data_IF_812913936236
#
_entry.id   IF_812913936236
#
_cell.length_a   1.000
_cell.length_b   1.000
_cell.length_c   1.000
_cell.angle_alpha   90.00
_cell.angle_beta   90.00
_cell.angle_gamma   90.00
#
_symmetry.space_group_name_H-M   'P 1'
#
loop_
_entity.id
_entity.type
_entity.pdbx_description
1 polymer ?
#
# COMPACT_ATOMS: atom_id res chain seq x y z
N UNK A 1 21.16 5.93 -6.38
CA UNK A 1 21.13 5.31 -4.55
C UNK A 1 21.35 6.89 -4.07
N UNK A 2 20.95 7.05 -2.80
CA UNK A 2 21.03 8.34 -1.64
C UNK A 2 22.36 8.08 -2.19
N UNK A 3 23.21 9.76 -1.62
CA UNK A 3 24.22 10.38 -1.86
C UNK A 3 25.16 9.27 -0.34
N UNK A 4 24.09 9.69 0.56
CA UNK A 4 24.57 8.69 1.90
C UNK A 4 23.70 8.35 2.54
N UNK A 5 24.16 7.12 3.39
CA UNK A 5 23.12 6.01 4.11
C UNK A 5 22.71 6.97 5.47
N UNK A 6 21.38 7.14 5.57
CA UNK A 6 21.04 7.84 7.04
C UNK A 6 21.31 6.88 8.34
N UNK A 7 22.08 7.13 9.18
CA UNK A 7 22.26 6.79 10.68
C UNK A 7 20.86 6.35 11.17
N UNK A 8 19.84 6.94 11.21
CA UNK A 8 18.35 6.64 11.38
C UNK A 8 18.41 7.97 12.43
N UNK A 9 17.35 7.82 13.68
CA UNK A 9 17.45 8.46 15.06
C UNK A 9 18.42 8.65 16.31
N UNK A 10 19.14 7.22 16.01
CA UNK A 10 20.21 6.53 16.64
C UNK A 10 19.18 5.47 17.67
N UNK A 11 18.54 5.60 17.61
CA UNK A 11 17.37 4.81 18.17
C UNK A 11 17.61 3.41 17.72
N UNK A 12 17.18 2.04 18.12
CA UNK A 12 16.80 0.86 17.88
C UNK A 12 15.59 0.43 18.05
N UNK A 13 14.87 -0.35 17.65
CA UNK A 13 14.29 -1.41 17.81
C UNK A 13 14.35 -2.95 17.37
N UNK A 14 14.53 -3.32 18.96
CA UNK A 14 15.34 -4.49 18.73
C UNK A 14 14.11 -5.94 19.38
N UNK A 15 14.27 -6.69 18.32
CA UNK A 15 13.38 -8.28 19.03
C UNK A 15 14.76 -9.35 19.53
N UNK A 16 14.62 -9.98 20.28
CA UNK A 16 15.37 -10.67 20.83
C UNK A 16 14.80 -11.96 21.50
N UNK A 17 15.55 -12.88 20.80
CA UNK A 17 15.23 -14.62 21.04
C UNK A 17 14.18 -14.80 20.16
N UNK A 18 14.46 -14.24 19.02
CA UNK A 18 12.93 -14.80 17.82
C UNK A 18 13.65 -16.39 17.49
N UNK A 19 11.87 -16.97 17.83
CA UNK A 19 12.47 -18.66 17.38
C UNK A 19 11.69 -18.66 16.86
N UNK A 20 10.17 -18.42 16.28
CA UNK A 20 8.88 -18.81 15.50
C UNK A 20 9.48 -19.25 14.37
N UNK A 21 8.75 -20.81 14.02
CA UNK A 21 8.69 -21.06 13.16
C UNK A 21 10.24 -21.93 12.58
N UNK A 22 11.20 -21.82 11.94
CA UNK A 22 12.49 -21.91 11.43
C UNK A 22 13.67 -21.32 11.99
N UNK A 23 13.42 -19.93 13.31
CA UNK A 23 13.96 -18.78 13.57
C UNK A 23 14.88 -19.46 14.96
N UNK A 24 16.28 -19.48 14.89
CA UNK A 24 17.41 -19.91 15.31
C UNK A 24 17.70 -19.36 16.67
N UNK A 25 16.07 -18.44 17.67
CA UNK A 25 16.90 -17.79 18.84
C UNK A 25 17.69 -16.51 18.31
N UNK A 26 17.03 -15.47 17.19
CA UNK A 26 17.97 -14.40 17.16
C UNK A 26 17.59 -13.13 17.62
N UNK A 27 18.58 -12.66 17.85
CA UNK A 27 18.25 -11.01 17.60
C UNK A 27 18.54 -9.94 16.67
N UNK A 28 17.55 -9.31 16.74
CA UNK A 28 17.47 -8.72 15.90
C UNK A 28 17.57 -7.44 15.70
N UNK A 29 18.19 -5.99 15.45
CA UNK A 29 17.94 -4.62 15.64
C UNK A 29 17.59 -4.23 14.30
N UNK A 30 16.37 -3.23 14.31
CA UNK A 30 15.75 -2.39 13.13
C UNK A 30 16.65 -0.71 13.56
N UNK A 31 16.96 0.25 13.06
CA UNK A 31 17.43 1.26 12.90
C UNK A 31 15.68 1.92 12.84
N UNK A 32 15.31 3.25 13.71
CA UNK A 32 14.14 3.58 14.02
C UNK A 32 14.67 4.80 12.82
N UNK A 33 13.42 5.46 12.32
CA UNK A 33 13.87 6.68 11.97
C UNK A 33 14.98 6.45 10.39
N UNK A 34 14.53 5.48 9.70
CA UNK A 34 16.03 4.66 8.62
C UNK A 34 14.96 3.85 7.93
N UNK A 35 15.21 3.39 6.32
CA UNK A 35 14.75 2.70 5.76
C UNK A 35 15.28 1.10 6.05
N UNK A 36 14.78 0.40 6.80
CA UNK A 36 15.35 -0.66 6.89
C UNK A 36 14.40 -1.88 5.92
N UNK A 37 15.71 -3.10 5.33
CA UNK A 37 15.30 -4.26 4.08
C UNK A 37 15.78 -5.20 4.81
N UNK A 38 14.70 -6.46 4.98
CA UNK A 38 14.67 -7.87 6.01
C UNK A 38 15.04 -8.43 3.69
N UNK A 39 16.16 -8.84 3.62
CA UNK A 39 16.41 -9.98 2.82
C UNK A 39 16.76 -11.76 3.15
N UNK A 40 16.98 -12.18 2.20
CA UNK A 40 17.32 -13.13 2.13
C UNK A 40 16.41 -14.36 1.16
N UNK A 41 16.95 -15.53 1.12
CA UNK A 41 16.11 -16.79 0.27
C UNK A 41 14.53 -16.99 0.93
N UNK A 42 13.84 -17.39 0.06
CA UNK A 42 12.53 -17.91 0.49
C UNK A 42 12.30 -18.85 1.07
N UNK A 43 11.85 -18.90 2.08
CA UNK A 43 11.59 -19.61 3.58
C UNK A 43 13.14 -19.33 4.42
N UNK A 44 13.86 -18.42 4.53
CA UNK A 44 14.47 -17.95 5.42
C UNK A 44 14.44 -17.39 7.09
N UNK A 45 12.52 -17.17 6.72
CA UNK A 45 12.13 -16.78 8.02
C UNK A 45 11.87 -15.17 8.46
N UNK A 46 11.92 -14.25 7.18
CA UNK A 46 11.68 -13.36 6.48
C UNK A 46 10.07 -12.76 7.52
N UNK A 47 9.47 -13.41 7.23
CA UNK A 47 8.04 -13.62 7.13
C UNK A 47 7.53 -13.35 8.71
N UNK A 48 7.90 -14.55 9.05
CA UNK A 48 7.76 -14.99 10.54
C UNK A 48 8.87 -13.63 11.66
N UNK A 49 9.90 -13.44 11.49
CA UNK A 49 10.31 -12.19 11.64
C UNK A 49 9.86 -10.88 11.96
N UNK A 50 9.11 -10.76 10.89
CA UNK A 50 8.65 -9.69 10.47
C UNK A 50 7.33 -9.14 10.61
N UNK A 51 6.69 -10.00 9.98
CA UNK A 51 4.98 -10.34 10.34
C UNK A 51 4.32 -11.35 11.28
N UNK A 52 5.02 -12.19 11.99
CA UNK A 52 4.51 -12.84 13.42
C UNK A 52 5.27 -12.50 14.35
N UNK A 53 6.45 -12.22 14.48
CA UNK A 53 6.82 -11.24 15.64
C UNK A 53 6.86 -9.62 16.14
N UNK A 54 7.49 -8.86 15.16
CA UNK A 54 7.69 -7.80 15.54
C UNK A 54 6.29 -6.75 14.86
N UNK A 55 5.53 -7.28 14.14
CA UNK A 55 4.35 -6.59 14.06
C UNK A 55 3.42 -6.92 14.70
N UNK A 56 3.43 -8.41 14.84
CA UNK A 56 2.01 -8.69 16.01
C UNK A 56 2.60 -8.31 17.87
N UNK A 57 3.77 -8.12 17.88
CA UNK A 57 4.30 -7.41 19.18
C UNK A 57 4.07 -5.91 19.33
N UNK A 58 4.51 -5.57 18.21
CA UNK A 58 4.12 -3.82 17.66
C UNK A 58 2.89 -3.65 18.13
N UNK A 59 1.80 -4.38 17.71
CA UNK A 59 0.44 -4.69 17.26
C UNK A 59 -0.38 -4.43 19.03
N UNK A 60 0.43 -5.50 19.60
CA UNK A 60 -0.19 -5.75 20.72
C UNK A 60 0.69 -5.07 21.76
N UNK A 61 2.09 -4.84 21.82
CA UNK A 61 2.72 -3.71 22.68
C UNK A 61 2.43 -2.57 23.06
N UNK A 62 1.76 -1.70 21.84
CA UNK A 62 0.99 -0.64 22.72
C UNK A 62 0.48 -1.04 23.62
N UNK A 63 0.86 -2.32 24.37
CA UNK A 63 0.24 -3.10 25.51
C UNK A 63 1.35 -3.07 26.38
N UNK A 64 2.79 -3.13 26.11
CA UNK A 64 3.56 -3.56 27.07
C UNK A 64 5.01 -4.56 26.54
N UNK A 65 5.81 -4.53 26.59
CA UNK A 65 7.69 -5.27 26.13
C UNK A 65 8.78 -5.24 25.14
N UNK A 66 8.37 -4.38 24.41
CA UNK A 66 9.67 -4.44 23.27
C UNK A 66 9.99 -3.09 23.66
N UNK A 67 11.44 -3.17 23.71
CA UNK A 67 12.33 -1.93 24.17
C UNK A 67 12.44 -0.95 22.87
N UNK A 68 12.19 0.24 23.06
CA UNK A 68 12.29 1.66 22.40
C UNK A 68 11.06 1.80 21.77
N UNK A 69 9.81 1.01 22.37
CA UNK A 69 8.43 1.30 21.49
C UNK A 69 7.96 3.36 22.10
N UNK A 70 8.91 3.73 23.63
CA UNK A 70 8.54 5.00 24.11
C UNK A 70 8.58 6.27 22.89
N UNK A 71 9.56 5.58 21.57
CA UNK A 71 9.93 6.64 20.40
C UNK A 71 8.62 6.85 19.49
N UNK A 72 7.63 5.35 19.18
CA UNK A 72 6.81 5.29 18.38
C UNK A 72 5.05 5.95 18.68
N UNK A 73 4.55 6.19 17.65
CA UNK A 73 3.08 6.47 17.83
C UNK A 73 1.93 5.66 16.96
N UNK A 74 2.62 4.38 16.58
CA UNK A 74 2.21 3.47 15.39
C UNK A 74 2.40 2.60 14.56
N UNK A 75 1.98 1.66 14.44
CA UNK A 75 2.47 0.51 13.30
C UNK A 75 1.49 0.42 12.45
N UNK A 76 2.01 0.65 11.17
CA UNK A 76 0.98 0.32 10.15
C UNK A 76 1.30 -0.83 9.33
N UNK A 77 0.89 -1.53 9.30
CA UNK A 77 0.97 -3.37 8.55
C UNK A 77 0.28 -2.97 6.83
N UNK A 78 1.02 -2.87 5.88
CA UNK A 78 0.84 -2.46 4.29
C UNK A 78 0.89 -3.89 4.04
N UNK A 79 -0.11 -5.07 4.03
CA UNK A 79 0.09 -6.12 3.44
C UNK A 79 -0.77 -6.43 1.96
N UNK A 80 -0.71 -7.41 1.23
CA UNK A 80 -1.58 -7.68 0.25
C UNK A 80 -3.09 -8.28 0.30
N UNK A 81 -3.21 -8.22 1.57
CA UNK A 81 -4.91 -8.55 1.71
C UNK A 81 -5.92 -7.58 1.35
N UNK A 82 -6.76 -8.00 0.64
CA UNK A 82 -8.01 -7.13 -0.43
C UNK A 82 -8.48 -5.84 0.75
N UNK A 83 -8.76 -4.59 0.17
CA UNK A 83 -9.02 -3.12 0.97
C UNK A 83 -10.44 -3.78 0.61
N UNK A 84 -11.33 -4.60 0.66
CA UNK A 84 -12.48 -4.82 0.96
C UNK A 84 -13.08 -5.81 0.11
N UNK A 85 -14.01 -6.69 0.69
CA UNK A 85 -14.45 -7.79 0.37
C UNK A 85 -15.94 -7.90 -0.58
N UNK A 86 -16.11 -6.25 -0.71
CA UNK A 86 -17.51 -6.23 -1.83
C UNK A 86 -17.27 -5.39 -2.72
N UNK A 87 -18.40 -5.47 -4.13
CA UNK A 87 -18.04 -4.74 -5.38
C UNK A 87 -17.71 -3.04 -4.75
N UNK A 88 -18.55 -2.99 -3.70
CA UNK A 88 -18.85 -1.31 -3.50
C UNK A 88 -17.02 -0.79 -2.83
N UNK A 89 -16.48 -1.46 -2.45
CA UNK A 89 -15.30 -0.82 -2.22
C UNK A 89 -13.94 -1.20 -3.37
N UNK A 90 -13.66 0.19 -3.05
CA UNK A 90 -12.86 0.63 -4.48
C UNK A 90 -11.71 1.58 -4.01
N UNK A 91 -10.69 2.06 -4.77
CA UNK A 91 -9.32 2.95 -4.56
C UNK A 91 -10.37 4.39 -3.73
N UNK A 92 -11.22 4.73 -4.69
CA UNK A 92 -11.34 5.70 -4.47
C UNK A 92 -12.41 6.30 -2.69
N UNK A 93 -13.08 5.12 -2.38
CA UNK A 93 -13.87 5.06 -1.11
C UNK A 93 -12.43 4.84 -0.24
N UNK A 94 -11.74 3.95 -0.55
CA UNK A 94 -10.79 3.53 0.51
C UNK A 94 -9.78 4.83 0.79
N UNK A 95 -9.39 5.49 0.07
CA UNK A 95 -8.54 6.79 -0.04
C UNK A 95 -9.56 8.08 0.84
N UNK A 96 -10.71 7.64 0.83
CA UNK A 96 -11.45 8.61 0.88
C UNK A 96 -11.52 9.82 -0.06
N UNK A 97 -11.35 10.01 -1.17
CA UNK A 97 -10.96 10.71 -2.37
C UNK A 97 -12.75 10.69 -2.76
N UNK A 98 -13.67 9.80 -2.88
CA UNK A 98 -14.81 9.64 -3.12
C UNK A 98 -15.93 10.75 -2.29
N UNK A 99 -15.61 10.90 -1.05
CA UNK A 99 -16.57 11.39 -0.27
C UNK A 99 -16.11 13.37 -1.28
N UNK A 100 -14.99 13.80 -1.38
CA UNK A 100 -14.53 14.56 -2.42
C UNK A 100 -15.53 14.94 -3.26
N UNK A 101 -15.51 13.96 -4.18
CA UNK A 101 -15.47 14.01 -5.40
C UNK A 101 -17.32 14.38 -5.01
N UNK A 102 -18.13 13.38 -4.40
CA UNK A 102 -19.79 13.12 -3.70
C UNK A 102 -19.67 15.10 -3.49
N UNK A 103 -19.07 15.61 -2.58
CA UNK A 103 -18.98 17.42 -2.52
C UNK A 103 -19.12 18.15 -3.09
N UNK A 104 -17.98 17.63 -4.31
CA UNK A 104 -18.15 18.48 -5.53
C UNK A 104 -19.11 18.36 -6.31
N UNK A 105 -19.87 17.07 -6.86
CA UNK A 105 -20.91 16.83 -7.52
C UNK A 105 -22.33 17.60 -6.87
N UNK A 106 -22.49 17.53 -5.81
CA UNK A 106 -23.27 17.96 -4.58
C UNK A 106 -23.63 20.22 -4.74
N UNK A 107 -22.05 20.22 -5.14
CA UNK A 107 -21.85 22.14 -5.10
C UNK A 107 -22.39 22.30 -6.52
N UNK A 108 -22.44 21.17 -7.38
CA UNK A 108 -22.86 21.81 -8.79
C UNK A 108 -23.67 22.78 -9.06
N UNK A 109 -24.81 23.64 -9.87
CA UNK A 109 -26.10 24.46 -10.06
C UNK A 109 -26.94 23.26 -10.13
N UNK A 110 -26.92 22.74 -11.08
CA UNK A 110 -27.60 21.56 -11.34
C UNK A 110 -28.28 20.58 -9.96
N UNK A 111 -27.13 20.18 -8.83
CA UNK A 111 -27.75 19.61 -7.85
C UNK A 111 -28.65 20.20 -7.14
N UNK A 112 -27.75 21.63 -6.80
CA UNK A 112 -28.19 22.19 -5.99
C UNK A 112 -29.98 22.62 -6.35
N UNK A 113 -30.30 22.64 -7.99
CA UNK A 113 -31.38 23.29 -8.33
C UNK A 113 -32.13 22.02 -7.95
N UNK A 114 -32.15 21.15 -8.00
CA UNK A 114 -32.59 19.53 -7.57
C UNK A 114 -32.70 19.35 -5.97
N UNK A 115 -31.80 19.84 -5.35
CA UNK A 115 -32.05 19.46 -3.55
C UNK A 115 -31.46 18.08 -3.72
N UNK A 116 -30.43 17.91 -4.50
CA UNK A 116 -29.56 16.82 -4.24
C UNK A 116 -28.19 17.27 -3.50
N UNK A 117 -28.11 16.60 -2.04
CA UNK A 117 -26.69 16.35 -1.25
C UNK A 117 -25.67 15.49 -1.96
N UNK A 118 -24.37 15.49 -0.62
CA UNK A 118 -23.67 14.12 -0.94
C UNK A 118 -24.20 13.30 -1.06
N UNK A 119 -25.13 12.66 -0.25
CA UNK A 119 -25.35 11.88 -0.04
C UNK A 119 -25.96 10.98 -1.11
N UNK A 120 -26.60 11.67 -2.28
CA UNK A 120 -27.55 11.35 -3.32
C UNK A 120 -26.44 11.26 -4.67
N UNK A 121 -24.89 10.99 -4.42
CA UNK A 121 -23.74 10.82 -5.41
C UNK A 121 -23.17 9.54 -4.25
N UNK A 122 -24.16 9.16 -3.36
CA UNK A 122 -23.56 7.83 -2.47
C UNK A 122 -23.69 6.45 -3.53
N UNK A 123 -23.20 5.64 -3.59
CA UNK A 123 -23.94 4.23 -4.50
C UNK A 123 -24.13 3.35 -3.14
N UNK A 124 -24.33 3.65 -2.09
CA UNK A 124 -24.05 2.75 -0.95
C UNK A 124 -25.64 3.44 -0.09
N UNK A 125 -26.12 4.53 -0.28
CA UNK A 125 -27.25 5.03 0.17
C UNK A 125 -28.54 4.94 -0.67
N UNK A 126 -30.03 4.84 0.13
CA UNK A 126 -31.05 4.73 -1.23
C UNK A 126 -31.14 6.28 -1.64
N UNK A 127 -31.74 6.58 -2.87
CA UNK A 127 -32.48 7.66 -3.65
C UNK A 127 -31.24 8.08 -4.67
N UNK A 128 -30.01 8.04 -4.08
CA UNK A 128 -29.36 8.32 -5.62
C UNK A 128 -28.91 6.89 -6.74
N UNK A 129 -28.74 5.82 -5.84
CA UNK A 129 -27.97 4.39 -6.60
C UNK A 129 -29.10 3.47 -6.87
N UNK A 130 -28.75 2.81 -7.76
CA UNK A 130 -29.54 1.88 -8.47
C UNK A 130 -30.26 0.69 -7.88
N UNK A 131 -31.91 1.05 -7.11
CA UNK A 131 -31.86 -0.29 -6.26
C UNK A 131 -32.51 -1.34 -6.84
N UNK A 132 -32.07 -1.89 -7.89
CA UNK A 132 -32.29 -3.78 -8.53
C UNK A 132 -31.04 -3.83 -8.44
N UNK A 133 -29.82 -3.35 -7.98
CA UNK A 133 -28.28 -3.89 -7.62
C UNK A 133 -28.33 -2.97 -6.47
N UNK A 134 -28.65 -2.57 -5.76
CA UNK A 134 -28.24 -2.00 -4.42
C UNK A 134 -26.79 -1.38 -4.44
N UNK A 135 -26.43 -0.78 -5.85
CA UNK A 135 -25.44 0.16 -6.35
C UNK A 135 -24.25 -0.59 -6.37
N UNK A 136 -24.20 -1.91 -6.19
CA UNK A 136 -23.15 -2.88 -6.71
C UNK A 136 -22.82 -2.93 -8.29
N UNK A 137 -23.90 -2.62 -9.08
CA UNK A 137 -23.52 -1.88 -10.62
C UNK A 137 -23.52 -3.65 -11.15
N UNK A 138 -23.61 -4.80 -10.41
CA UNK A 138 -23.52 -5.90 -10.80
C UNK A 138 -24.40 -7.05 -9.56
N UNK A 139 -24.86 -8.00 -10.28
CA UNK A 139 -25.83 -9.10 -9.41
C UNK A 139 -25.15 -10.44 -9.18
N UNK A 140 -24.96 -10.83 -7.96
CA UNK A 140 -24.45 -12.02 -7.93
C UNK A 140 -25.57 -13.04 -8.19
N UNK A 141 -24.77 -14.39 -8.69
CA UNK A 141 -25.67 -15.35 -8.95
C UNK A 141 -25.09 -16.52 -8.39
N UNK A 142 -25.81 -17.00 -7.26
CA UNK A 142 -25.45 -18.15 -6.38
C UNK A 142 -25.72 -19.21 -7.28
N UNK A 143 -24.53 -20.16 -6.95
CA UNK A 143 -24.05 -21.52 -7.78
C UNK A 143 -24.24 -22.62 -6.87
N UNK A 144 -24.51 -23.45 -6.32
CA UNK A 144 -24.72 -24.15 -5.03
C UNK A 144 -23.83 -25.18 -5.22
N UNK A 145 -22.87 -25.30 -6.81
CA UNK A 145 -22.02 -26.35 -7.18
C UNK A 145 -20.87 -25.78 -8.13
N UNK A 146 -20.60 -24.71 -8.14
CA UNK A 146 -19.84 -23.94 -8.59
C UNK A 146 -19.62 -22.53 -8.23
N UNK A 147 -18.68 -22.10 -8.59
CA UNK A 147 -18.04 -20.28 -8.30
C UNK A 147 -19.45 -19.46 -8.83
N UNK A 148 -19.74 -18.43 -7.75
CA UNK A 148 -20.63 -17.42 -8.00
C UNK A 148 -20.35 -16.78 -8.95
N UNK A 149 -21.63 -16.52 -10.00
CA UNK A 149 -20.91 -15.70 -11.33
C UNK A 149 -21.99 -14.17 -11.26
N UNK A 150 -20.72 -13.17 -11.51
CA UNK A 150 -21.41 -11.80 -11.14
C UNK A 150 -21.75 -11.39 -12.77
N UNK A 151 -22.70 -10.91 -12.56
CA UNK A 151 -23.36 -10.16 -14.24
C UNK A 151 -23.39 -8.81 -13.89
N UNK A 152 -23.34 -7.98 -15.54
CA UNK A 152 -23.86 -6.52 -14.58
C UNK A 152 -25.22 -6.22 -14.70
N UNK A 153 -25.83 -5.24 -13.54
CA UNK A 153 -27.19 -4.97 -13.66
C UNK A 153 -27.61 -4.38 -15.28
N UNK A 154 -28.69 -5.74 -14.99
CA UNK A 154 -29.43 -4.61 -16.82
C UNK A 154 -30.34 -3.76 -16.58
N UNK A 155 -30.56 -3.24 -15.24
CA UNK A 155 -31.40 -1.89 -14.99
C UNK A 155 -30.21 -0.89 -15.10
N UNK A 156 -29.13 -0.96 -14.14
CA UNK A 156 -28.43 0.22 -14.33
C UNK A 156 -26.87 -0.14 -15.34
N UNK A 157 -27.05 -1.25 -15.94
CA UNK A 157 -26.08 -1.68 -17.10
C UNK A 157 -24.26 -1.32 -16.35
N UNK A 158 -24.42 -2.05 -14.89
CA UNK A 158 -23.02 -1.65 -14.62
C UNK A 158 -22.68 0.13 -13.73
N UNK A 159 -23.51 0.98 -14.06
CA UNK A 159 -23.45 2.45 -14.09
C UNK A 159 -23.70 2.90 -12.31
N UNK A 160 -24.46 1.69 -11.14
CA UNK A 160 -24.25 1.70 -10.13
C UNK A 160 -25.74 3.00 -9.70
N UNK A 161 -25.58 3.57 -10.51
CA UNK A 161 -26.84 4.51 -10.06
C UNK A 161 -28.19 4.50 -10.89
N UNK A 162 -29.15 5.22 -10.58
CA UNK A 162 -30.58 5.51 -11.02
C UNK A 162 -30.16 6.50 -11.80
N UNK A 163 -30.77 6.74 -12.92
CA UNK A 163 -30.73 7.86 -14.47
C UNK A 163 -30.75 9.60 -13.73
N UNK A 164 -31.51 10.17 -12.54
CA UNK A 164 -31.63 11.07 -12.61
C UNK A 164 -30.33 11.81 -11.75
N UNK A 165 -29.35 10.58 -10.84
CA UNK A 165 -27.93 11.20 -10.51
C UNK A 165 -27.51 10.94 -11.66
N UNK A 166 -27.32 10.37 -12.21
CA UNK A 166 -26.44 10.34 -13.96
C UNK A 166 -26.20 12.26 -14.76
N UNK A 167 -27.78 12.12 -14.29
CA UNK A 167 -28.17 13.68 -15.06
C UNK A 167 -26.90 14.47 -14.99
N UNK A 168 -26.91 14.50 -13.58
CA UNK A 168 -26.10 15.93 -13.00
C UNK A 168 -24.50 15.62 -13.24
N UNK A 169 -23.99 16.86 -14.25
CA UNK A 169 -22.68 16.38 -14.89
C UNK A 169 -21.46 17.47 -14.11
N UNK A 170 -20.82 16.69 -13.97
CA UNK A 170 -19.64 18.11 -13.29
C UNK A 170 -18.36 18.19 -14.76
N UNK A 171 -17.89 19.33 -15.25
CA UNK A 171 -17.39 19.36 -16.61
C UNK A 171 -17.80 18.18 -17.80
N UNK A 172 -19.07 18.30 -18.28
CA UNK A 172 -19.84 17.09 -18.79
C UNK A 172 -19.54 16.03 -18.19
N UNK A 173 -19.22 15.39 -17.32
CA UNK A 173 -19.25 14.20 -16.63
C UNK A 173 -19.83 13.46 -15.89
N UNK A 174 -20.99 12.57 -15.98
CA UNK A 174 -21.40 12.32 -15.10
C UNK A 174 -20.09 11.59 -13.12
N UNK A 175 -20.95 11.45 -12.00
CA UNK A 175 -20.49 10.51 -11.15
C UNK A 175 -19.82 8.98 -11.61
N UNK A 176 -20.82 8.62 -12.28
CA UNK A 176 -20.15 7.47 -12.63
C UNK A 176 -18.94 7.38 -13.64
N UNK A 177 -19.37 8.11 -14.71
CA UNK A 177 -17.86 8.68 -15.55
C UNK A 177 -16.38 9.00 -15.35
N UNK A 178 -16.56 9.28 -13.81
CA UNK A 178 -15.56 9.98 -12.95
C UNK A 178 -14.89 9.02 -12.46
N UNK A 179 -15.80 7.76 -11.53
CA UNK A 179 -15.33 6.47 -10.80
C UNK A 179 -15.06 5.20 -12.24
N UNK A 180 -15.39 5.44 -13.85
CA UNK A 180 -14.65 4.59 -14.52
C UNK A 180 -13.41 5.31 -15.32
N UNK A 181 -13.06 6.81 -15.16
CA UNK A 181 -11.69 7.33 -15.17
C UNK A 181 -10.56 6.19 -14.67
N UNK A 182 -9.54 6.46 -15.36
CA UNK A 182 -8.21 5.82 -14.49
C UNK A 182 -7.90 6.77 -14.14
N UNK A 183 -6.89 6.26 -12.71
CA UNK A 183 -6.24 7.74 -11.63
C UNK A 183 -5.62 8.33 -12.48
N UNK A 184 -4.65 8.35 -13.39
CA UNK A 184 -4.38 9.19 -14.27
C UNK A 184 -5.23 9.77 -14.92
N UNK A 185 -6.24 9.54 -15.48
CA UNK A 185 -6.99 10.55 -16.20
C UNK A 185 -7.92 11.52 -15.57
N UNK A 186 -8.24 10.55 -14.35
CA UNK A 186 -8.71 11.95 -12.86
C UNK A 186 -8.13 12.41 -12.38
N UNK A 187 -6.69 11.97 -12.50
CA UNK A 187 -5.48 13.29 -12.00
C UNK A 187 -5.97 15.15 -12.72
N UNK A 188 -6.02 14.47 -13.88
CA UNK A 188 -6.04 15.25 -14.83
C UNK A 188 -7.20 16.26 -14.99
N UNK A 189 -8.17 15.47 -15.09
CA UNK A 189 -9.45 16.05 -15.17
C UNK A 189 -9.91 16.99 -13.80
N UNK A 190 -9.55 16.05 -12.15
CA UNK A 190 -9.60 17.29 -11.10
C UNK A 190 -8.50 18.41 -11.37
N UNK A 191 -7.42 18.90 -11.79
CA UNK A 191 -6.10 19.48 -11.79
C UNK A 191 -6.63 20.73 -10.60
N UNK A 192 -7.82 21.14 -11.17
CA UNK A 192 -8.45 22.46 -10.73
C UNK A 192 -9.21 22.28 -9.06
N UNK A 193 -8.99 21.04 -8.62
CA UNK A 193 -9.61 20.66 -6.90
C UNK A 193 -8.68 20.01 -6.11
N UNK A 194 -7.54 21.21 -5.50
CA UNK A 194 -6.85 20.85 -5.21
C UNK A 194 -7.24 19.43 -4.19
N UNK A 195 -8.15 19.52 -3.48
CA UNK A 195 -8.56 18.23 -2.26
C UNK A 195 -8.71 17.14 -2.78
N UNK A 196 -9.21 16.86 -4.15
CA UNK A 196 -9.30 15.91 -5.18
C UNK A 196 -7.87 15.43 -5.41
N UNK A 197 -7.18 16.27 -6.52
CA UNK A 197 -6.20 15.86 -6.77
C UNK A 197 -4.76 15.62 -6.05
N UNK A 198 -4.95 16.10 -5.00
CA UNK A 198 -3.61 15.38 -4.12
C UNK A 198 -4.01 14.00 -3.50
N UNK A 199 -5.25 13.72 -2.99
CA UNK A 199 -5.39 12.25 -3.08
C UNK A 199 -5.28 11.13 -4.67
N UNK A 200 -5.34 11.75 -5.37
CA UNK A 200 -5.52 11.20 -6.75
C UNK A 200 -3.85 11.21 -6.64
N UNK A 201 -2.97 11.91 -6.69
CA UNK A 201 -1.50 12.07 -6.87
C UNK A 201 -1.10 11.01 -5.96
N UNK A 202 -1.67 10.60 -4.75
CA UNK A 202 -0.95 9.57 -3.97
C UNK A 202 -1.16 8.14 -4.39
N UNK A 203 -2.05 8.40 -5.04
CA UNK A 203 -2.67 7.18 -5.66
C UNK A 203 -1.42 6.59 -7.25
N UNK A 204 -0.91 7.57 -7.91
CA UNK A 204 -0.40 7.64 -9.09
C UNK A 204 0.83 7.63 -8.51
N UNK A 205 1.55 8.28 -7.24
CA UNK A 205 3.00 7.96 -7.17
C UNK A 205 3.13 6.49 -6.46
N UNK A 206 1.86 5.96 -6.01
CA UNK A 206 2.75 4.48 -6.02
C UNK A 206 2.62 3.73 -7.23
N UNK A 207 2.44 4.10 -8.55
CA UNK A 207 2.39 3.31 -9.57
C UNK A 207 0.99 2.84 -9.93
N UNK A 208 0.19 3.34 -9.37
CA UNK A 208 -1.42 2.87 -9.93
C UNK A 208 -2.18 4.20 -10.59
N UNK A 209 -1.49 4.57 -11.92
CA UNK A 209 -2.29 5.88 -12.59
C UNK A 209 -2.89 4.88 -13.55
N UNK A 210 -2.91 3.47 -13.68
CA UNK A 210 -3.59 2.47 -14.55
C UNK A 210 -5.19 2.10 -13.93
N UNK A 211 -5.22 1.58 -13.18
CA UNK A 211 -6.25 1.31 -12.51
C UNK A 211 -7.62 2.35 -12.40
N UNK A 212 -8.64 1.85 -12.74
CA UNK A 212 -10.28 2.58 -12.27
C UNK A 212 -10.16 3.36 -11.20
N UNK A 213 -10.69 4.12 -10.75
CA UNK A 213 -10.78 4.78 -9.23
C UNK A 213 -11.93 4.55 -8.85
N UNK A 214 -12.93 3.87 -9.53
CA UNK A 214 -13.95 3.08 -9.04
C UNK A 214 -13.98 1.61 -9.08
N UNK A 215 -12.90 0.91 -9.15
CA UNK A 215 -12.33 -0.28 -9.73
C UNK A 215 -12.71 -1.01 -8.48
N UNK A 216 -13.88 -1.89 -8.69
CA UNK A 216 -13.96 -3.38 -7.52
C UNK A 216 -12.82 -3.73 -6.99
N UNK A 217 -13.20 -3.71 -5.51
CA UNK A 217 -11.82 -4.31 -4.31
C UNK A 217 -11.46 -5.91 -5.07
N UNK A 218 -12.59 -6.60 -5.26
CA UNK A 218 -12.57 -7.70 -5.47
C UNK A 218 -11.58 -8.19 -6.93
N UNK A 219 -11.48 -7.13 -7.92
CA UNK A 219 -10.70 -7.27 -9.10
C UNK A 219 -9.41 -6.86 -9.10
N UNK A 220 -9.13 -6.40 -7.70
CA UNK A 220 -7.40 -5.74 -7.34
C UNK A 220 -6.69 -6.63 -7.01
N UNK A 221 -5.25 -6.96 -7.63
CA UNK A 221 -4.54 -7.71 -7.18
C UNK A 221 -3.85 -7.31 -6.00
N UNK A 222 -3.33 -8.46 -5.26
CA UNK A 222 -2.95 -7.88 -4.25
C UNK A 222 -1.70 -7.16 -3.72
N UNK A 223 -1.09 -6.80 -4.96
CA UNK A 223 0.01 -5.47 -5.11
C UNK A 223 -0.41 -4.10 -5.18
N UNK A 224 -1.87 -4.74 -5.70
CA UNK A 224 -2.58 -3.14 -6.07
C UNK A 224 -3.10 -2.81 -5.05
N UNK A 225 -3.47 -3.56 -3.71
CA UNK A 225 -4.45 -3.74 -2.78
C UNK A 225 -3.51 -3.18 -1.88
N UNK A 226 -2.26 -3.82 -1.84
CA UNK A 226 -1.47 -2.96 -0.56
C UNK A 226 -0.66 -1.70 -1.09
N UNK A 227 -0.63 -1.25 -2.47
CA UNK A 227 -0.28 0.20 -2.94
C UNK A 227 -1.47 1.21 -2.52
N UNK A 228 -2.95 0.53 -2.65
CA UNK A 228 -3.83 1.40 -2.33
C UNK A 228 -4.13 2.10 -1.18
N UNK A 229 -3.70 0.70 0.07
CA UNK A 229 -3.05 0.76 1.30
C UNK A 229 -1.97 2.16 1.54
N UNK A 230 -0.67 1.63 0.61
CA UNK A 230 0.13 2.83 0.82
C UNK A 230 -0.01 4.28 0.65
N UNK A 231 -0.67 4.53 -0.44
CA UNK A 231 -1.37 5.94 -1.15
C UNK A 231 -2.25 6.50 0.01
N UNK A 232 -3.95 5.42 0.70
CA UNK A 232 -4.40 6.13 2.14
C UNK A 232 -3.25 6.57 3.19
N UNK A 233 -2.49 5.60 3.39
CA UNK A 233 -1.40 6.52 4.55
C UNK A 233 -1.08 7.31 4.02
N UNK A 234 -0.11 7.82 2.95
CA UNK A 234 0.43 8.87 2.34
C UNK A 234 -0.38 10.44 2.23
N UNK A 235 -1.54 10.18 2.23
CA UNK A 235 -2.44 11.19 1.96
C UNK A 235 -2.63 11.87 3.24
N UNK A 236 -2.51 11.13 4.72
CA UNK A 236 -2.38 11.38 6.00
C UNK A 236 -1.55 12.22 6.61
N UNK A 237 -1.34 13.16 7.53
CA UNK A 237 -0.37 13.68 8.23
C UNK A 237 0.86 13.11 8.76
N UNK A 238 2.00 12.87 8.75
CA UNK A 238 2.91 11.92 9.07
C UNK A 238 3.07 12.58 10.38
N UNK A 239 3.11 11.79 11.84
CA UNK A 239 4.04 12.17 12.72
C UNK A 239 5.16 11.84 12.84
N UNK A 240 6.04 11.39 12.05
CA UNK A 240 7.24 11.16 12.20
C UNK A 240 7.54 10.04 13.26
N UNK A 241 6.57 9.70 13.89
CA UNK A 241 6.81 7.80 14.95
C UNK A 241 6.02 6.96 14.30
N UNK A 242 5.82 6.45 13.36
CA UNK A 242 5.12 5.40 12.40
C UNK A 242 6.11 4.63 12.47
N UNK A 243 6.02 3.74 12.35
CA UNK A 243 6.83 2.05 11.83
C UNK A 243 5.79 1.23 10.57
N UNK A 244 6.24 1.93 9.82
CA UNK A 244 5.36 1.13 8.49
C UNK A 244 6.03 -0.17 7.81
N UNK A 245 5.49 -1.14 8.03
CA UNK A 245 5.69 -2.69 7.27
C UNK A 245 5.19 -2.80 6.34
N UNK A 246 6.04 -3.69 5.33
CA UNK A 246 5.79 -3.76 3.80
C UNK A 246 6.23 -5.23 3.61
N UNK A 247 5.29 -6.18 2.93
CA UNK A 247 6.06 -6.96 2.41
C UNK A 247 5.91 -7.61 1.01
N UNK A 248 6.96 -7.29 0.30
CA UNK A 248 7.04 -7.49 -1.09
C UNK A 248 6.41 -6.40 -1.77
N UNK A 249 6.29 -5.48 -1.70
CA UNK A 249 5.89 -4.05 -2.22
C UNK A 249 6.22 -4.03 -3.76
N UNK A 250 7.11 -4.81 -4.28
CA UNK A 250 7.46 -4.44 -5.63
C UNK A 250 6.78 -5.58 -6.69
N UNK A 251 6.28 -6.54 -6.03
CA UNK A 251 5.45 -7.80 -7.00
C UNK A 251 4.42 -7.44 -7.86
N UNK A 252 4.38 -7.64 -9.07
CA UNK A 252 3.72 -7.60 -10.18
C UNK A 252 3.50 -6.29 -10.58
N UNK A 253 4.99 -5.38 -10.37
CA UNK A 253 5.53 -4.03 -10.76
C UNK A 253 6.43 -3.94 -12.35
N UNK A 254 6.06 -2.96 -12.95
CA UNK A 254 7.20 -2.48 -14.02
C UNK A 254 8.30 -1.90 -13.05
N UNK A 255 9.91 -2.00 -13.86
CA UNK A 255 10.78 -1.53 -13.96
C UNK A 255 10.26 0.02 -13.38
N UNK A 256 9.90 0.78 -14.19
CA UNK A 256 9.68 2.33 -13.81
C UNK A 256 8.40 2.68 -12.87
N UNK A 257 7.70 1.49 -12.21
CA UNK A 257 6.83 1.81 -11.29
C UNK A 257 7.30 1.63 -10.32
N UNK A 258 8.54 0.86 -10.01
CA UNK A 258 9.45 0.51 -8.77
C UNK A 258 9.83 1.91 -8.41
N UNK A 259 10.66 2.57 -9.71
CA UNK A 259 11.54 3.60 -8.98
C UNK A 259 10.61 4.54 -8.49
N UNK A 260 9.33 4.95 -8.99
CA UNK A 260 7.82 5.78 -8.11
C UNK A 260 8.06 5.12 -6.73
N UNK A 261 7.92 3.46 -6.75
CA UNK A 261 7.59 3.48 -4.96
C UNK A 261 8.76 3.52 -4.25
N UNK A 262 10.50 3.12 -4.73
CA UNK A 262 11.05 3.99 -3.86
C UNK A 262 11.06 5.61 -3.39
N UNK A 263 10.75 6.02 -4.30
CA UNK A 263 10.50 7.57 -3.83
C UNK A 263 9.66 7.74 -3.23
N UNK A 264 8.31 7.23 -3.20
CA UNK A 264 7.40 7.08 -1.75
C UNK A 264 8.19 6.49 -0.71
N UNK A 265 8.82 5.54 -0.65
CA UNK A 265 9.40 5.21 1.04
C UNK A 265 10.41 6.04 1.16
N UNK A 266 11.17 6.23 0.55
CA UNK A 266 12.28 7.28 1.17
C UNK A 266 11.48 8.74 1.38
N UNK A 267 10.61 9.18 0.88
CA UNK A 267 9.61 10.27 1.56
C UNK A 267 8.74 9.93 2.80
N UNK A 268 8.77 8.72 2.86
CA UNK A 268 7.97 8.38 4.35
C UNK A 268 8.72 8.78 5.54
N UNK A 269 10.55 7.76 4.73
CA UNK A 269 11.49 8.24 5.92
C UNK A 269 12.26 9.30 6.42
N UNK A 270 12.05 10.28 5.25
CA UNK A 270 12.27 11.87 5.51
C UNK A 270 11.29 12.50 6.20
N UNK A 271 10.28 12.21 6.23
CA UNK A 271 8.84 12.27 7.20
C UNK A 271 9.57 11.78 8.68
N UNK A 272 10.92 11.09 9.01
CA UNK A 272 11.08 10.61 10.23
C UNK A 272 10.53 9.35 10.59
N UNK A 273 9.61 8.75 10.08
CA UNK A 273 8.98 7.32 10.10
C UNK A 273 10.13 6.23 9.63
N UNK A 274 9.70 5.32 10.30
CA UNK A 274 10.52 4.19 10.13
C UNK A 274 10.08 3.13 9.18
N UNK A 275 10.55 2.50 7.83
CA UNK A 275 10.08 1.50 7.20
C UNK A 275 10.99 0.58 7.28
N UNK A 276 10.16 -0.42 7.43
CA UNK A 276 10.95 -2.18 7.17
C UNK A 276 9.87 -2.69 6.05
N UNK A 277 10.44 -2.95 5.30
CA UNK A 277 10.38 -4.12 3.62
C UNK A 277 11.09 -5.37 3.65
N UNK A 278 9.88 -6.12 3.77
CA UNK A 278 10.91 -7.60 3.10
C UNK A 278 10.53 -7.43 1.36
N UNK A 279 11.88 -7.38 1.17
CA UNK A 279 12.17 -7.23 -0.09
C UNK A 279 13.19 -8.28 -0.78
N UNK A 280 12.79 -8.62 -2.65
CA UNK A 280 13.82 -9.52 -3.27
C UNK A 280 14.44 -8.53 -4.50
N UNK A 281 14.05 -7.13 -4.16
CA UNK A 281 14.10 -6.50 -5.94
C UNK A 281 15.23 -5.54 -5.04
N UNK A 282 16.23 -5.72 -5.86
CA UNK A 282 17.50 -5.57 -6.16
C UNK A 282 17.50 -3.56 -6.33
N UNK A 283 16.62 -3.34 -7.00
CA UNK A 283 16.54 -1.91 -6.71
C UNK A 283 16.14 -1.46 -5.75
N UNK A 284 15.33 -1.87 -5.14
CA UNK A 284 14.84 -1.42 -3.69
C UNK A 284 15.91 -1.70 -3.03
N UNK A 285 16.35 -2.67 -2.46
CA UNK A 285 17.60 -3.43 -1.30
C UNK A 285 18.48 -2.55 -1.44
N UNK A 286 18.98 -2.14 -2.68
CA UNK A 286 20.26 -1.13 -3.12
C UNK A 286 19.94 0.64 -2.46
N UNK A 287 18.74 0.52 -1.73
CA UNK A 287 18.32 1.71 -1.72
C UNK A 287 18.10 1.93 -0.18
N UNK A 288 17.75 0.63 0.61
CA UNK A 288 17.75 1.03 1.92
C UNK A 288 19.05 1.56 2.86
N UNK A 289 19.20 2.24 3.99
CA UNK A 289 19.63 2.38 5.10
C UNK A 289 20.36 1.38 6.13
N UNK A 290 19.51 0.15 6.17
CA UNK A 290 20.06 -0.82 6.70
C UNK A 290 19.68 -2.29 6.01
N UNK A 291 20.07 -3.20 6.05
CA UNK A 291 19.77 -4.43 5.58
C UNK A 291 19.53 -5.28 6.74
N UNK A 292 18.86 -6.59 6.84
CA UNK A 292 18.75 -7.81 7.69
C UNK A 292 18.75 -8.93 6.69
N UNK A 293 19.79 -9.60 6.63
CA UNK A 293 19.76 -10.60 5.84
C UNK A 293 19.70 -12.07 6.43
N UNK A 294 18.50 -12.78 6.10
CA UNK A 294 18.14 -13.75 6.56
C UNK A 294 18.66 -15.45 5.66
N UNK A 295 19.33 -16.36 6.51
CA UNK A 295 19.90 -17.12 5.86
C UNK A 295 20.38 -18.69 6.88
N UNK A 296 21.54 -18.81 6.29
CA UNK A 296 21.83 -19.12 4.61
C UNK A 296 20.80 -19.37 3.70
N UNK A 297 19.56 -21.11 4.21
CA UNK A 297 18.90 -21.42 3.25
C UNK A 297 17.89 -20.98 3.67
N UNK A 298 16.56 -21.70 3.32
CA UNK A 298 15.15 -21.94 3.89
C UNK A 298 14.81 -23.21 4.69
N UNK A 299 13.75 -23.23 5.51
CA UNK A 299 13.26 -24.08 6.01
C UNK A 299 14.30 -23.95 7.53
N UNK A 300 14.47 -25.47 7.81
CA UNK A 300 15.50 -25.59 8.71
C UNK A 300 16.95 -25.45 8.68
N UNK A 301 17.59 -25.00 7.76
CA UNK A 301 18.59 -24.68 7.62
C UNK A 301 19.00 -23.19 7.39
N UNK A 302 17.77 -22.27 7.64
CA UNK A 302 17.42 -21.19 7.49
C UNK A 302 17.49 -20.50 8.67
N UNK A 303 16.84 -19.43 9.30
CA UNK A 303 16.47 -18.66 10.51
C UNK A 303 17.22 -17.92 11.26
N UNK A 304 18.78 -18.19 10.67
CA UNK A 304 19.68 -17.00 10.91
C UNK A 304 20.14 -15.71 10.19
N UNK A 305 20.70 -14.91 10.82
CA UNK A 305 20.55 -13.76 10.58
C UNK A 305 22.59 -13.81 9.69
N UNK A 306 22.45 -13.86 8.49
CA UNK A 306 23.71 -13.90 8.19
C UNK A 306 24.36 -12.52 7.75
N UNK A 307 23.73 -11.75 7.30
CA UNK A 307 24.41 -10.44 7.19
C UNK A 307 23.52 -9.33 7.81
N UNK A 308 24.40 -8.50 8.25
CA UNK A 308 23.38 -6.95 8.95
C UNK A 308 24.38 -5.83 8.67
N UNK A 309 23.95 -5.05 7.77
CA UNK A 309 24.27 -3.53 7.67
C UNK A 309 24.06 -2.67 6.76
N UNK A 310 24.40 -1.80 6.58
CA UNK A 310 24.41 -0.48 4.88
C UNK A 310 24.32 -1.79 3.71
N UNK A 311 24.45 -1.64 2.94
CA UNK A 311 24.08 -1.98 1.39
C UNK A 311 25.68 -2.27 1.28
N UNK A 312 26.23 -1.33 1.08
CA UNK A 312 27.68 -1.49 1.08
C UNK A 312 28.79 -2.88 1.79
N UNK A 313 28.58 -2.66 3.39
CA UNK A 313 28.91 -3.56 4.41
C UNK A 313 28.13 -5.23 4.13
N UNK A 314 26.70 -5.67 3.67
CA UNK A 314 26.52 -6.39 3.21
C UNK A 314 27.26 -6.97 2.17
N UNK A 315 27.47 -6.36 1.18
CA UNK A 315 28.00 -6.99 -0.28
C UNK A 315 29.25 -7.50 0.00
N UNK A 316 30.07 -6.86 1.13
CA UNK A 316 31.32 -7.50 1.56
C UNK A 316 30.88 -8.97 2.22
N UNK A 317 29.83 -9.28 2.46
CA UNK A 317 29.91 -10.54 3.22
C UNK A 317 29.49 -11.74 2.33
N UNK A 318 30.80 -12.76 2.15
CA UNK A 318 30.80 -13.85 1.06
C UNK A 318 29.16 -14.83 1.00
N UNK A 319 29.57 -15.05 2.50
CA UNK A 319 28.31 -15.72 2.60
C UNK A 319 26.85 -15.28 2.43
N UNK A 320 26.47 -13.98 2.13
CA UNK A 320 24.87 -13.07 1.96
C UNK A 320 24.94 -13.62 0.61
N UNK A 321 23.81 -14.49 -0.09
CA UNK A 321 23.61 -14.48 -1.50
C UNK A 321 23.27 -12.81 -1.83
N UNK A 322 22.82 -12.18 -0.96
CA UNK A 322 22.12 -11.17 -1.22
C UNK A 322 23.05 -9.98 -1.61
N UNK A 323 24.38 -9.97 -0.45
CA UNK A 323 25.32 -9.47 -0.51
C UNK A 323 26.48 -9.82 -2.15
N UNK A 324 26.31 -10.87 -2.32
CA UNK A 324 27.13 -11.24 -3.90
C UNK A 324 26.35 -10.42 -5.07
N UNK A 325 24.41 -10.50 -5.11
CA UNK A 325 24.15 -9.76 -5.98
C UNK A 325 24.17 -8.30 -6.19
N UNK A 326 24.13 -7.67 -4.80
CA UNK A 326 24.85 -6.33 -4.75
C UNK A 326 25.88 -5.81 -4.87
N UNK A 327 26.85 -6.60 -4.57
CA UNK A 327 28.21 -6.14 -5.65
C UNK A 327 28.12 -6.41 -6.82
N UNK A 328 27.50 -6.87 -7.35
CA UNK A 328 27.54 -6.70 -8.57
C UNK A 328 27.08 -5.36 -9.42
N UNK A 329 25.80 -4.95 -8.48
CA UNK A 329 24.82 -3.97 -8.93
C UNK A 329 25.57 -2.90 -8.64
N UNK A 330 26.42 -2.63 -7.29
CA UNK A 330 26.70 -1.16 -6.79
C UNK A 330 28.13 -1.15 -7.61
N UNK A 331 28.79 -2.28 -8.17
CA UNK A 331 30.25 -1.95 -8.73
C UNK A 331 29.76 -1.57 -10.28
N UNK A 332 28.24 -1.60 -10.71
CA UNK A 332 28.18 -1.31 -12.06
C UNK A 332 27.60 0.20 -12.34
N UNK A 333 27.00 0.63 -10.62
CA UNK A 333 26.93 2.30 -11.10
C UNK A 333 28.04 3.13 -10.98
N UNK A 334 29.35 2.79 -9.97
CA UNK A 334 30.42 3.30 -10.26
C UNK A 334 31.31 3.67 -11.07
N UNK A 335 30.87 2.99 -12.17
CA UNK A 335 31.18 3.18 -13.74
C UNK A 335 30.36 4.11 -14.48
#
# INVERSE_FOLDING_TARGET
MPAERRPGSGRLLTVRGASENNLKNIDVSFRLGAFNCVTGVSGSGKSSLVNEILYKHLAAALNGSIEGLEALDKVIDINQAPIGRTPRSNPATYTGVFNDIRELFASTADAKMRGFSAGRFSFNIKGGRCEACEGDGIIKIEMHFLPDIYVPCEVCKGRRYNRETLEVKYKGKSIYDVLDMTVEEALSFFSSVPKIARKLQTLYDVGLGYIQVGQPATTLSGGEAQRVKLASELSRRATGKTVYILDEPTTGLHTADVQQLIEVLQKLVEGGNTVIVIEHNLDVIKTADYIIDLGPEGGDKGGLVVAAGTPEEVAAVSDSYTGQYLQKVLSQEET
#
